data_IF_071651463275
#
_entry.id   IF_071651463275
#
_cell.length_a   1.000
_cell.length_b   1.000
_cell.length_c   1.000
_cell.angle_alpha   90.00
_cell.angle_beta   90.00
_cell.angle_gamma   90.00
#
_symmetry.space_group_name_H-M   'P 1'
#
loop_
_entity.id
_entity.type
_entity.pdbx_description
1 polymer ?
#
# COMPACT_ATOMS: atom_id res chain seq x y z
N UNK A 1 -2.70 -76.86 -46.89
CA UNK A 1 -2.39 -75.28 -47.15
C UNK A 1 -2.94 -74.16 -47.27
N UNK A 2 -3.97 -73.86 -46.27
CA UNK A 2 -4.64 -72.78 -46.01
C UNK A 2 -4.93 -71.71 -44.83
N UNK A 3 -4.30 -72.12 -43.40
CA UNK A 3 -4.57 -71.75 -42.09
C UNK A 3 -3.31 -70.25 -42.42
N UNK A 4 -1.72 -70.90 -43.03
CA UNK A 4 -0.65 -70.10 -42.47
C UNK A 4 -0.77 -68.21 -43.30
N UNK A 5 -1.64 -68.25 -44.10
CA UNK A 5 -1.70 -67.15 -44.86
C UNK A 5 -3.07 -65.88 -43.90
N UNK A 6 -3.68 -66.29 -43.34
CA UNK A 6 -4.49 -65.77 -42.71
C UNK A 6 -4.32 -64.99 -41.35
N UNK A 7 -2.98 -65.64 -40.98
CA UNK A 7 -2.65 -64.76 -39.42
C UNK A 7 -1.78 -63.74 -40.20
N UNK A 8 -0.91 -63.42 -40.80
CA UNK A 8 -0.26 -61.92 -41.26
C UNK A 8 -0.74 -60.87 -41.60
N UNK A 9 -2.29 -61.53 -42.25
CA UNK A 9 -3.20 -60.51 -42.75
C UNK A 9 -4.26 -59.77 -41.97
N UNK A 10 -4.31 -60.78 -40.35
CA UNK A 10 -4.89 -60.57 -39.63
C UNK A 10 -4.50 -59.52 -38.79
N UNK A 11 -3.29 -59.77 -38.68
CA UNK A 11 -2.45 -59.10 -37.70
C UNK A 11 -1.96 -57.94 -38.24
N UNK A 12 -1.74 -57.90 -39.53
CA UNK A 12 -1.36 -56.24 -40.14
C UNK A 12 -2.52 -55.79 -40.55
N UNK A 13 -4.02 -56.01 -40.36
CA UNK A 13 -5.76 -55.34 -40.09
C UNK A 13 -5.59 -55.24 -38.88
N UNK A 14 -5.37 -55.74 -38.07
CA UNK A 14 -5.03 -55.10 -36.20
C UNK A 14 -4.12 -54.13 -36.31
N UNK A 15 -2.93 -54.13 -36.77
CA UNK A 15 -2.12 -53.16 -36.82
C UNK A 15 -2.26 -51.77 -37.10
N UNK A 16 -3.42 -52.06 -38.17
CA UNK A 16 -3.71 -50.55 -39.00
C UNK A 16 -4.85 -50.20 -38.11
N UNK A 17 -5.46 -51.15 -37.77
CA UNK A 17 -6.75 -50.82 -36.67
C UNK A 17 -6.23 -49.60 -35.63
N UNK A 18 -5.25 -50.09 -34.77
CA UNK A 18 -4.68 -49.87 -34.16
C UNK A 18 -4.61 -48.32 -34.63
N UNK A 19 -3.17 -47.95 -35.24
CA UNK A 19 -2.72 -47.23 -35.69
C UNK A 19 -3.52 -45.74 -36.07
N UNK A 20 -5.06 -46.26 -36.58
CA UNK A 20 -5.94 -45.62 -37.24
C UNK A 20 -7.01 -45.18 -35.80
N UNK A 21 -7.37 -45.85 -34.53
CA UNK A 21 -7.44 -46.09 -33.75
C UNK A 21 -6.27 -44.38 -32.73
N UNK A 22 -5.16 -45.10 -32.70
CA UNK A 22 -4.20 -43.95 -32.33
C UNK A 22 -4.32 -42.60 -32.64
N UNK A 23 -4.49 -42.32 -34.05
CA UNK A 23 -4.68 -41.39 -34.70
C UNK A 23 -6.04 -40.37 -34.38
N UNK A 24 -7.07 -41.39 -34.14
CA UNK A 24 -8.12 -40.60 -34.13
C UNK A 24 -8.24 -40.10 -32.16
N UNK A 25 -7.35 -41.04 -31.55
CA UNK A 25 -7.22 -40.36 -29.82
C UNK A 25 -6.20 -39.13 -30.00
N UNK A 26 -5.22 -39.08 -30.69
CA UNK A 26 -4.37 -38.38 -30.85
C UNK A 26 -5.00 -37.07 -31.45
N UNK A 27 -5.92 -37.08 -32.56
CA UNK A 27 -6.51 -35.81 -33.24
C UNK A 27 -7.79 -35.04 -31.81
N UNK A 28 -8.31 -36.50 -31.04
CA UNK A 28 -9.45 -35.64 -30.29
C UNK A 28 -8.41 -34.92 -29.08
N UNK A 29 -7.30 -35.25 -28.29
CA UNK A 29 -6.63 -34.71 -27.50
C UNK A 29 -5.92 -33.18 -28.21
N UNK A 30 -5.37 -32.85 -29.19
CA UNK A 30 -4.97 -31.73 -29.81
C UNK A 30 -6.48 -31.08 -29.89
N UNK A 31 -7.62 -31.50 -30.54
CA UNK A 31 -8.95 -30.32 -30.19
C UNK A 31 -9.41 -29.93 -28.72
N UNK A 32 -9.37 -31.17 -27.98
CA UNK A 32 -9.51 -30.81 -26.54
C UNK A 32 -8.55 -29.74 -26.04
N UNK A 33 -7.09 -29.95 -26.32
CA UNK A 33 -6.12 -29.13 -26.13
C UNK A 33 -6.59 -27.75 -26.22
N UNK A 34 -6.64 -28.10 -27.12
CA UNK A 34 -7.00 -26.15 -28.13
C UNK A 34 -8.11 -25.50 -27.73
N UNK A 35 -9.41 -26.36 -27.33
CA UNK A 35 -10.20 -25.47 -26.55
C UNK A 35 -10.27 -25.13 -25.34
N UNK A 36 -9.15 -25.94 -24.22
CA UNK A 36 -8.91 -25.65 -23.21
C UNK A 36 -8.25 -24.36 -23.07
N UNK A 37 -7.18 -24.50 -23.60
CA UNK A 37 -6.23 -23.43 -24.55
C UNK A 37 -6.63 -21.99 -24.56
N UNK A 38 -8.22 -21.51 -25.73
CA UNK A 38 -8.77 -20.82 -26.14
C UNK A 38 -9.76 -20.34 -24.91
N UNK A 39 -10.30 -21.32 -23.89
CA UNK A 39 -10.99 -20.99 -22.79
C UNK A 39 -10.38 -20.60 -21.58
N UNK A 40 -9.15 -21.03 -21.19
CA UNK A 40 -7.88 -20.27 -20.57
C UNK A 40 -7.79 -19.19 -20.56
N UNK A 41 -7.47 -18.43 -21.98
CA UNK A 41 -6.71 -18.11 -21.95
C UNK A 41 -8.21 -16.70 -22.49
N UNK A 42 -9.17 -16.78 -23.11
CA UNK A 42 -10.31 -15.86 -22.34
C UNK A 42 -10.41 -15.39 -21.08
N UNK A 43 -10.26 -16.31 -20.53
CA UNK A 43 -10.74 -16.14 -18.88
C UNK A 43 -9.64 -15.63 -18.48
N UNK A 44 -8.24 -15.79 -18.70
CA UNK A 44 -6.65 -15.00 -18.15
C UNK A 44 -7.35 -13.10 -18.48
N UNK A 45 -7.44 -13.48 -20.00
CA UNK A 45 -7.66 -11.96 -20.53
C UNK A 45 -8.80 -11.35 -19.43
N UNK A 46 -9.77 -11.65 -19.10
CA UNK A 46 -10.95 -11.12 -18.27
C UNK A 46 -10.32 -11.38 -17.08
N UNK A 47 -9.68 -12.23 -16.32
CA UNK A 47 -9.27 -11.63 -14.93
C UNK A 47 -8.66 -10.35 -15.16
N UNK A 48 -7.68 -10.44 -16.38
CA UNK A 48 -6.74 -9.27 -16.39
C UNK A 48 -7.65 -8.11 -16.19
N UNK A 49 -8.10 -7.63 -17.39
CA UNK A 49 -9.11 -6.22 -17.54
C UNK A 49 -9.86 -6.63 -16.08
N UNK A 50 -10.20 -6.86 -15.89
CA UNK A 50 -11.20 -6.96 -14.37
C UNK A 50 -10.32 -6.09 -13.21
N UNK A 51 -9.18 -6.67 -13.32
CA UNK A 51 -7.90 -6.41 -12.50
C UNK A 51 -7.69 -4.94 -12.93
N UNK A 52 -6.81 -4.94 -14.30
CA UNK A 52 -6.78 -3.64 -14.55
C UNK A 52 -7.97 -2.38 -14.57
N UNK A 53 -9.47 -2.71 -14.61
CA UNK A 53 -10.41 -1.52 -14.32
C UNK A 53 -10.38 -1.17 -13.01
N UNK A 54 -10.32 -1.88 -12.06
CA UNK A 54 -10.87 -1.97 -10.90
C UNK A 54 -9.48 -1.60 -10.13
N UNK A 55 -7.90 -1.59 -10.76
CA UNK A 55 -6.81 -0.78 -10.35
C UNK A 55 -6.79 1.01 -11.24
N UNK A 56 -7.68 0.92 -12.03
CA UNK A 56 -8.13 1.61 -12.40
C UNK A 56 -9.19 2.89 -11.84
N UNK A 57 -9.86 2.28 -11.41
CA UNK A 57 -10.68 2.93 -10.79
C UNK A 57 -10.34 3.36 -9.03
N UNK A 58 -9.69 2.61 -8.62
CA UNK A 58 -8.87 2.64 -7.15
C UNK A 58 -7.83 3.79 -7.29
N UNK A 59 -7.74 4.01 -8.55
CA UNK A 59 -6.37 5.18 -8.83
C UNK A 59 -7.15 6.61 -8.92
N UNK A 60 -8.32 6.23 -10.13
CA UNK A 60 -9.12 7.66 -10.14
C UNK A 60 -9.95 8.18 -8.79
N UNK A 61 -10.09 7.26 -7.82
CA UNK A 61 -10.71 7.92 -6.64
C UNK A 61 -9.92 8.23 -5.61
N UNK A 62 -8.16 7.86 -5.39
CA UNK A 62 -7.38 8.18 -5.17
C UNK A 62 -6.92 9.54 -5.36
N UNK A 63 -6.97 9.51 -6.82
CA UNK A 63 -6.56 10.90 -7.11
C UNK A 63 -7.71 12.11 -6.91
N UNK A 64 -9.25 11.75 -7.00
CA UNK A 64 -9.62 12.59 -6.69
C UNK A 64 -10.69 13.07 -4.98
N UNK A 65 -9.63 11.75 -4.22
CA UNK A 65 -9.72 12.09 -2.89
C UNK A 65 -8.40 13.09 -2.39
N UNK A 66 -7.20 13.10 -3.24
CA UNK A 66 -6.14 13.66 -3.11
C UNK A 66 -6.33 15.18 -3.82
N UNK A 67 -7.24 15.37 -4.46
CA UNK A 67 -7.46 16.58 -5.23
C UNK A 67 -8.38 17.03 -3.95
N UNK A 68 -9.38 16.74 -3.39
CA UNK A 68 -10.23 17.15 -2.66
C UNK A 68 -9.80 17.45 -1.22
N UNK A 69 -9.01 16.92 -0.34
CA UNK A 69 -7.74 17.32 0.27
C UNK A 69 -6.76 18.32 0.00
N UNK A 70 -6.49 18.72 -1.11
CA UNK A 70 -6.20 19.74 -1.20
C UNK A 70 -6.63 20.82 -1.12
N UNK A 71 -7.49 20.93 -2.20
CA UNK A 71 -8.74 21.77 -2.23
C UNK A 71 -9.41 22.21 -0.44
N UNK A 72 -9.68 20.83 -0.04
CA UNK A 72 -10.17 21.32 1.32
C UNK A 72 -8.78 22.39 2.13
N UNK A 73 -7.68 22.03 1.83
CA UNK A 73 -6.06 22.86 2.78
C UNK A 73 -6.26 24.10 1.81
N UNK A 74 -6.53 24.33 0.78
CA UNK A 74 -6.21 25.79 -0.14
C UNK A 74 -7.72 26.27 0.46
N UNK A 75 -9.01 25.95 0.78
CA UNK A 75 -9.85 26.42 1.77
C UNK A 75 -9.47 27.02 3.53
N UNK A 76 -9.28 25.78 3.40
CA UNK A 76 -8.32 26.12 5.22
C UNK A 76 -7.98 27.17 5.20
N UNK A 77 -6.75 27.78 4.31
CA UNK A 77 -5.95 28.18 4.03
C UNK A 77 -6.01 29.83 4.10
N UNK A 78 -7.35 29.95 2.90
CA UNK A 78 -7.83 31.04 2.85
C UNK A 78 -8.59 31.88 3.67
N UNK A 79 -9.18 30.87 5.27
CA UNK A 79 -9.68 31.49 6.10
C UNK A 79 -9.16 32.24 7.61
N UNK A 80 -8.00 32.14 7.27
CA UNK A 80 -6.92 32.30 7.86
C UNK A 80 -6.15 33.77 7.80
N UNK A 81 -6.38 35.14 8.95
CA UNK A 81 -5.52 35.98 8.72
C UNK A 81 -4.26 35.91 7.95
N UNK A 82 -3.86 36.98 6.93
CA UNK A 82 -2.58 36.38 5.97
C UNK A 82 -1.62 36.30 6.59
N UNK A 83 -1.01 37.39 7.66
CA UNK A 83 -0.09 37.47 7.91
C UNK A 83 0.42 36.28 9.11
N UNK A 84 -0.75 36.62 10.25
CA UNK A 84 -0.39 34.48 11.12
C UNK A 84 -0.76 33.27 10.63
N UNK A 85 -1.60 33.09 9.15
CA UNK A 85 -1.59 32.36 8.31
C UNK A 85 -0.31 31.78 7.78
N UNK A 86 0.23 32.59 7.12
CA UNK A 86 1.90 32.20 6.47
C UNK A 86 2.70 32.01 7.91
N UNK A 87 2.85 32.47 8.72
CA UNK A 87 3.40 31.99 10.39
C UNK A 87 3.27 30.63 10.41
N UNK A 88 2.23 30.36 10.43
CA UNK A 88 1.49 29.11 11.08
C UNK A 88 1.90 27.89 10.37
N UNK A 89 1.63 28.24 8.74
CA UNK A 89 1.27 27.73 7.82
C UNK A 89 2.97 26.89 7.61
N UNK A 90 3.89 28.05 7.65
CA UNK A 90 5.54 27.67 7.73
C UNK A 90 5.95 27.17 8.50
N UNK A 91 5.72 27.26 9.68
CA UNK A 91 6.12 26.73 11.38
C UNK A 91 5.48 24.96 11.19
N UNK A 92 4.55 25.22 10.82
CA UNK A 92 3.52 23.83 10.98
C UNK A 92 3.95 22.87 9.89
N UNK A 93 4.70 23.39 9.06
CA UNK A 93 5.06 22.35 7.34
C UNK A 93 6.54 21.73 7.81
N UNK A 94 7.35 22.95 8.41
CA UNK A 94 8.44 22.38 9.08
C UNK A 94 8.63 21.61 9.82
N UNK A 95 8.08 22.01 11.14
CA UNK A 95 7.56 20.88 12.09
C UNK A 95 7.20 19.18 11.52
N UNK A 96 6.19 19.05 10.91
CA UNK A 96 5.86 18.39 9.64
C UNK A 96 7.02 17.41 9.14
N UNK A 97 7.57 18.09 8.47
CA UNK A 97 8.67 17.88 7.63
C UNK A 97 9.90 17.17 8.59
N UNK A 98 10.02 17.81 9.83
CA UNK A 98 11.17 17.27 10.48
C UNK A 98 10.33 16.13 11.43
N UNK A 99 9.47 16.57 11.78
CA UNK A 99 8.88 14.89 12.29
C UNK A 99 8.75 13.65 11.27
N UNK A 100 8.27 13.75 10.01
CA UNK A 100 8.70 12.74 8.82
C UNK A 100 9.93 12.17 9.05
N UNK A 101 10.77 12.97 8.81
CA UNK A 101 12.05 12.32 8.78
C UNK A 101 12.69 12.06 9.92
N UNK A 102 12.60 12.71 11.14
CA UNK A 102 12.66 11.92 12.08
C UNK A 102 12.04 10.73 12.72
N UNK A 103 10.71 10.03 12.36
CA UNK A 103 10.38 8.92 12.13
C UNK A 103 10.86 8.10 11.28
N UNK A 104 11.46 8.49 9.93
CA UNK A 104 12.24 7.36 9.40
C UNK A 104 13.20 7.24 9.83
N UNK A 105 13.95 8.06 10.32
CA UNK A 105 15.25 7.80 11.45
C UNK A 105 15.11 6.81 12.55
N UNK A 106 13.73 6.42 13.11
CA UNK A 106 13.06 5.84 14.51
C UNK A 106 13.19 4.52 13.39
N UNK A 107 12.39 4.29 12.40
CA UNK A 107 12.50 3.06 11.13
C UNK A 107 13.89 2.37 11.44
N UNK A 108 14.83 3.08 10.43
CA UNK A 108 15.91 3.06 10.25
C UNK A 108 16.67 2.32 11.63
N UNK A 109 16.43 2.79 12.83
CA UNK A 109 17.10 2.54 14.04
C UNK A 109 16.95 1.45 14.37
N UNK A 110 15.66 1.51 14.70
CA UNK A 110 14.33 0.23 15.49
C UNK A 110 15.10 -0.96 14.61
N UNK A 111 15.17 -0.91 13.07
CA UNK A 111 15.30 -2.02 12.35
C UNK A 111 17.67 -2.69 12.52
N UNK A 112 17.91 -1.34 12.18
CA UNK A 112 19.92 -1.48 13.16
C UNK A 112 19.97 -2.43 14.38
N UNK A 113 19.39 -1.85 15.32
CA UNK A 113 19.30 -2.21 17.12
C UNK A 113 18.90 -4.03 16.90
N UNK A 114 18.34 -4.97 15.68
CA UNK A 114 18.84 -6.16 15.38
C UNK A 114 17.21 -6.65 16.39
N UNK A 115 16.68 -5.77 17.67
CA UNK A 115 15.62 -6.48 18.67
C UNK A 115 14.37 -6.37 17.97
N UNK A 116 13.98 -6.71 17.12
CA UNK A 116 13.02 -7.10 16.24
C UNK A 116 11.99 -8.51 16.58
N UNK A 117 13.09 -9.14 17.08
CA UNK A 117 12.52 -10.42 17.56
C UNK A 117 11.51 -10.38 18.59
N UNK A 118 11.38 -9.48 19.37
CA UNK A 118 10.02 -9.09 20.33
C UNK A 118 9.25 -8.21 19.87
N UNK A 119 8.22 -8.64 19.25
CA UNK A 119 7.22 -7.52 18.36
C UNK A 119 6.50 -6.04 19.89
N UNK A 120 6.35 -6.73 20.98
CA UNK A 120 5.64 -6.19 22.70
C UNK A 120 7.30 -4.98 22.59
N UNK A 121 7.65 -5.97 23.12
CA UNK A 121 9.26 -4.62 23.63
C UNK A 121 9.23 -3.91 22.19
N UNK A 122 9.33 -3.93 20.42
CA UNK A 122 9.56 -3.17 19.73
C UNK A 122 8.70 -2.22 19.82
N UNK A 123 7.22 -2.53 19.80
CA UNK A 123 6.30 -1.40 20.01
C UNK A 123 6.04 -0.43 20.90
N UNK A 124 6.39 -0.60 21.95
CA UNK A 124 7.01 0.07 23.34
C UNK A 124 7.59 1.32 23.20
N UNK A 125 9.01 0.35 22.96
CA UNK A 125 10.03 1.57 22.06
C UNK A 125 9.45 2.52 21.27
N UNK A 126 8.88 2.02 20.03
CA UNK A 126 8.15 2.99 18.90
C UNK A 126 7.61 4.27 19.45
N UNK A 127 6.60 3.49 20.19
CA UNK A 127 5.55 4.76 21.11
C UNK A 127 6.03 5.18 21.93
N UNK A 128 7.01 5.19 22.82
CA UNK A 128 8.35 5.78 23.49
C UNK A 128 8.84 7.06 22.71
N UNK A 129 9.84 6.47 21.70
CA UNK A 129 10.03 7.35 21.11
C UNK A 129 9.36 8.06 20.31
N UNK A 130 8.17 7.70 19.86
CA UNK A 130 7.32 9.01 19.10
C UNK A 130 6.34 10.10 20.05
N UNK A 131 6.67 9.52 21.55
CA UNK A 131 5.80 10.41 22.31
C UNK A 131 7.14 11.57 22.55
N UNK A 132 8.26 11.07 23.06
CA UNK A 132 9.07 11.94 23.00
C UNK A 132 9.56 13.09 21.97
N UNK A 133 9.26 12.74 20.61
CA UNK A 133 9.07 13.56 19.38
C UNK A 133 7.70 14.59 19.58
N UNK A 134 6.68 13.76 19.83
CA UNK A 134 5.89 14.59 20.65
C UNK A 134 5.83 15.77 21.21
N UNK A 135 6.46 15.63 22.74
CA UNK A 135 6.49 16.63 23.52
C UNK A 135 7.86 17.40 23.12
N UNK A 136 9.05 17.25 22.19
CA UNK A 136 9.82 18.20 21.70
C UNK A 136 9.23 19.11 20.30
N UNK A 137 8.38 18.56 19.52
CA UNK A 137 7.39 18.92 18.96
C UNK A 137 6.66 19.98 19.81
N UNK A 138 6.30 19.73 20.54
CA UNK A 138 5.11 20.55 21.52
C UNK A 138 5.39 21.30 21.87
N UNK A 139 6.72 21.84 22.58
CA UNK A 139 7.41 23.00 22.77
C UNK A 139 8.34 23.69 21.94
N UNK A 140 8.04 23.45 20.71
CA UNK A 140 8.30 24.41 19.54
C UNK A 140 7.21 25.11 19.32
N UNK A 141 6.07 24.07 19.18
CA UNK A 141 4.80 25.02 18.82
C UNK A 141 4.05 25.62 19.58
N UNK A 142 4.21 25.49 20.85
CA UNK A 142 3.84 26.62 21.98
C UNK A 142 5.08 27.93 22.16
N UNK A 143 5.56 28.30 21.43
CA UNK A 143 6.16 29.54 20.92
C UNK A 143 5.49 30.09 20.48
N UNK A 144 4.14 29.56 19.64
CA UNK A 144 3.43 30.31 18.85
C UNK A 144 1.85 29.97 19.42
N UNK A 145 0.97 31.32 19.47
CA UNK A 145 -0.28 30.98 19.99
C UNK A 145 -1.36 31.48 18.76
N UNK A 146 -2.51 30.58 18.50
CA UNK A 146 -3.40 30.90 17.21
C UNK A 146 -4.98 31.22 18.07
N UNK A 147 -5.37 32.54 18.09
CA UNK A 147 -6.48 32.98 19.17
C UNK A 147 -6.42 32.54 20.65
N UNK A 148 -5.63 33.12 20.94
CA UNK A 148 -4.91 32.77 22.21
C UNK A 148 -4.40 31.40 22.98
N UNK A 149 -4.75 30.30 22.25
CA UNK A 149 -4.39 29.12 22.60
C UNK A 149 -2.88 28.65 22.38
N UNK A 150 -2.56 27.82 22.87
CA UNK A 150 -1.16 27.35 22.39
C UNK A 150 -1.55 26.36 20.81
N UNK A 151 -0.62 26.47 20.02
CA UNK A 151 -0.50 24.88 18.67
C UNK A 151 -0.89 24.06 19.27
N UNK A 152 -0.37 23.32 19.97
CA UNK A 152 -0.14 22.26 20.62
C UNK A 152 -2.05 21.60 21.09
N UNK A 153 -2.82 22.70 21.34
CA UNK A 153 -4.18 22.46 21.98
C UNK A 153 -5.17 21.99 20.61
N UNK A 154 -4.33 22.74 19.29
CA UNK A 154 -5.22 22.07 18.11
C UNK A 154 -4.41 20.56 18.01
N UNK A 155 -3.49 20.35 18.13
CA UNK A 155 -3.00 18.79 17.83
C UNK A 155 -3.95 17.44 18.80
N UNK A 156 -3.98 16.68 18.19
CA UNK A 156 -4.59 15.24 18.99
C UNK A 156 -3.74 14.29 19.60
N UNK A 157 -3.47 13.55 20.55
CA UNK A 157 -2.48 13.14 20.85
C UNK A 157 -2.67 11.74 20.50
N UNK A 158 -3.58 11.35 20.28
CA UNK A 158 -3.90 10.43 19.35
C UNK A 158 -2.90 9.85 17.90
N UNK A 159 -2.55 11.03 17.36
CA UNK A 159 -1.73 10.51 16.24
C UNK A 159 -0.33 9.92 16.46
N UNK A 160 0.04 10.21 17.80
CA UNK A 160 1.10 8.93 18.07
C UNK A 160 0.75 7.45 17.58
N UNK A 161 -0.30 7.03 17.90
CA UNK A 161 -1.01 5.48 18.06
C UNK A 161 -0.84 5.59 16.38
N UNK A 162 -1.54 5.86 15.39
CA UNK A 162 -1.46 6.46 14.30
C UNK A 162 0.19 6.31 13.68
N UNK A 163 0.63 7.08 13.85
CA UNK A 163 2.34 6.81 13.15
C UNK A 163 2.79 5.75 13.58
N UNK A 164 2.58 5.45 15.25
CA UNK A 164 3.48 3.86 16.11
C UNK A 164 2.99 2.48 14.52
N UNK A 165 1.77 2.65 14.66
CA UNK A 165 1.33 2.09 13.73
C UNK A 165 2.13 1.31 12.24
N UNK A 166 1.91 2.96 11.41
CA UNK A 166 2.40 2.76 10.58
C UNK A 166 4.22 2.39 10.46
N UNK A 167 5.02 2.73 11.72
CA UNK A 167 6.25 2.02 11.73
C UNK A 167 6.16 1.25 11.70
N UNK A 168 5.33 0.63 12.85
CA UNK A 168 5.06 -0.77 13.15
C UNK A 168 4.95 -1.82 11.92
N UNK A 169 3.65 -1.26 10.84
CA UNK A 169 3.49 -1.98 9.60
C UNK A 169 5.11 -2.24 8.87
N UNK A 170 5.70 -1.07 8.55
CA UNK A 170 6.92 -0.68 7.91
C UNK A 170 8.36 -2.05 8.60
N UNK A 171 7.99 -1.75 9.90
CA UNK A 171 9.46 -2.67 10.10
C UNK A 171 8.79 -4.08 10.14
N UNK A 172 7.81 -4.72 10.31
CA UNK A 172 7.01 -5.97 10.22
C UNK A 172 6.74 -6.19 8.86
N UNK A 173 7.16 -5.69 7.77
CA UNK A 173 6.48 -5.58 6.02
C UNK A 173 6.95 -7.14 5.96
N UNK A 174 6.46 -7.88 5.22
CA UNK A 174 6.68 -9.05 4.42
C UNK A 174 7.58 -8.84 3.17
N UNK A 175 7.19 -8.00 2.45
CA UNK A 175 8.04 -7.62 0.97
C UNK A 175 9.31 -6.93 1.41
N UNK A 176 9.64 -7.21 2.97
CA UNK A 176 11.30 -6.37 3.24
C UNK A 176 11.29 -4.84 3.12
N UNK A 177 12.62 -4.56 3.30
CA UNK A 177 12.78 -3.28 3.75
C UNK A 177 13.17 -2.35 2.86
N UNK A 178 11.93 -1.13 2.42
CA UNK A 178 12.13 -0.45 1.30
C UNK A 178 12.06 1.18 2.16
N UNK A 179 12.94 1.76 2.36
CA UNK A 179 12.83 3.16 3.04
C UNK A 179 12.26 4.30 2.25
N UNK A 180 12.13 4.40 0.70
CA UNK A 180 11.29 4.77 -0.28
C UNK A 180 9.66 4.59 0.27
N UNK A 181 9.61 3.21 0.25
CA UNK A 181 7.85 3.30 0.49
C UNK A 181 7.46 3.64 2.71
N UNK A 182 8.43 3.26 3.02
CA UNK A 182 8.45 3.79 4.59
C UNK A 182 8.75 5.70 4.82
N UNK A 183 9.21 6.13 3.68
CA UNK A 183 8.72 7.66 3.75
C UNK A 183 7.55 7.95 3.19
N UNK A 184 6.84 7.37 2.01
CA UNK A 184 5.78 7.86 1.84
C UNK A 184 4.56 7.40 2.56
N UNK A 185 4.86 6.21 2.97
CA UNK A 185 4.01 5.92 4.36
C UNK A 185 3.96 6.93 5.36
N UNK A 186 5.05 7.08 6.12
CA UNK A 186 5.30 7.98 7.14
C UNK A 186 4.34 9.41 6.56
N UNK A 187 4.95 9.78 5.70
CA UNK A 187 4.42 11.48 5.44
C UNK A 187 2.74 11.33 5.00
N UNK A 188 2.41 10.33 4.27
CA UNK A 188 0.83 10.57 4.24
C UNK A 188 0.50 10.17 5.27
N UNK A 189 1.07 9.25 6.70
CA UNK A 189 0.16 9.29 8.03
C UNK A 189 0.54 11.07 8.86
N UNK A 190 1.73 12.00 8.06
CA UNK A 190 1.84 13.06 9.13
C UNK A 190 0.79 14.40 8.33
N UNK A 191 0.58 13.60 6.54
CA UNK A 191 -0.53 14.74 5.95
C UNK A 191 -1.65 14.65 6.58
N UNK A 192 -2.43 13.73 6.87
CA UNK A 192 -3.74 13.32 7.79
C UNK A 192 -3.73 14.21 9.15
N UNK A 193 -2.45 14.10 10.08
CA UNK A 193 -2.27 14.71 11.50
C UNK A 193 -2.44 16.47 11.16
N UNK A 194 -1.63 16.61 9.50
CA UNK A 194 -1.37 18.17 9.62
C UNK A 194 -2.78 18.80 9.19
N UNK A 195 -3.68 17.62 8.08
CA UNK A 195 -5.01 18.55 7.90
C UNK A 195 -5.77 18.68 9.31
N UNK A 196 -6.21 17.29 10.25
CA UNK A 196 -6.44 17.45 10.93
C UNK A 196 -6.33 18.81 12.50
N UNK A 197 -5.12 19.49 12.47
CA UNK A 197 -4.46 20.64 12.50
C UNK A 197 -4.88 21.49 12.30
N UNK A 198 -5.33 21.57 10.96
CA UNK A 198 -6.36 23.37 10.43
C UNK A 198 -7.38 23.09 10.36
N UNK A 199 -7.91 21.47 10.71
CA UNK A 199 -9.24 21.46 10.58
C UNK A 199 -9.49 22.01 12.10
N UNK A 200 -8.83 21.67 12.74
CA UNK A 200 -9.04 21.79 14.47
C UNK A 200 -9.35 23.52 15.21
N UNK A 201 -8.16 23.92 13.93
CA UNK A 201 -7.81 25.40 14.08
C UNK A 201 -9.22 26.52 13.79
N UNK A 202 -9.44 25.92 12.29
CA UNK A 202 -10.54 26.63 11.99
C UNK A 202 -12.15 26.40 12.66
N UNK A 203 -12.33 25.37 12.96
CA UNK A 203 -13.62 24.82 13.71
C UNK A 203 -13.92 25.84 15.41
N UNK A 204 -12.61 26.07 15.91
CA UNK A 204 -12.98 27.25 16.97
C UNK A 204 -12.51 28.73 16.85
#
# INVERSE_FOLDING_TARGET
MGTEVINPVLDTGKGIGDLGMMAVTAGFFLVLSALMWVTFFRWFMKVINDTMNSQRETFKELLTETRNQNVQLSNISEGLVPETQLRIKTVSNMAFDLAVEKTCRIIKRVREENHISNKEATAKKIRQLLSNLYEDRNSKFDCFTFRGKKLSCYTNPKWVEQVAKVVESEIYNENGVNNQRAFTNVEAAYAKIRLELYHNMNEE
#
